data_IF_985002202586
#
_entry.id   IF_985002202586
#
_cell.length_a   1.000
_cell.length_b   1.000
_cell.length_c   1.000
_cell.angle_alpha   90.00
_cell.angle_beta   90.00
_cell.angle_gamma   90.00
#
_symmetry.space_group_name_H-M   'P 1'
#
loop_
_entity.id
_entity.type
_entity.pdbx_description
1 polymer ?
#
# COMPACT_ATOMS: atom_id res chain seq x y z
N UNK A 1 -9.84 -25.37 -0.47
CA UNK A 1 -10.00 -24.30 -1.06
C UNK A 1 -9.59 -22.86 -0.71
N UNK A 2 -8.20 -23.23 -1.61
CA UNK A 2 -7.39 -22.02 -1.37
C UNK A 2 -7.07 -21.69 -2.74
N UNK A 3 -7.60 -20.37 -2.96
CA UNK A 3 -7.42 -19.97 -4.59
C UNK A 3 -6.07 -20.02 -4.95
N UNK A 4 -5.96 -20.58 -6.31
CA UNK A 4 -4.51 -20.54 -6.65
C UNK A 4 -3.57 -19.20 -7.09
N UNK A 5 -2.86 -19.21 -6.37
CA UNK A 5 -1.47 -18.42 -6.90
C UNK A 5 -1.12 -18.39 -8.13
N UNK A 6 -2.07 -18.07 -9.08
CA UNK A 6 -1.65 -18.27 -10.52
C UNK A 6 -0.85 -17.91 -10.87
N UNK A 7 0.15 -18.88 -11.56
CA UNK A 7 1.07 -18.67 -12.49
C UNK A 7 0.46 -18.39 -13.78
N UNK A 8 0.41 -17.04 -14.31
CA UNK A 8 0.45 -16.83 -15.44
C UNK A 8 1.42 -15.97 -16.46
N UNK A 9 2.18 -16.20 -16.63
CA UNK A 9 2.84 -15.95 -18.38
C UNK A 9 3.35 -14.56 -18.65
N UNK A 10 4.16 -14.27 -18.56
CA UNK A 10 4.93 -13.16 -18.67
C UNK A 10 4.56 -12.57 -19.80
N UNK A 11 3.22 -11.00 -19.25
CA UNK A 11 3.19 -10.12 -20.13
C UNK A 11 3.23 -8.88 -18.80
N UNK A 12 3.68 -8.12 -18.64
CA UNK A 12 3.71 -7.23 -17.14
C UNK A 12 2.97 -5.70 -17.45
N UNK A 13 1.34 -6.32 -17.62
CA UNK A 13 0.94 -5.26 -17.59
C UNK A 13 -0.25 -4.55 -16.51
N UNK A 14 0.30 -3.57 -15.69
CA UNK A 14 0.05 -3.02 -14.53
C UNK A 14 0.76 -3.46 -12.87
N UNK A 15 2.18 -3.04 -12.99
CA UNK A 15 2.70 -1.80 -13.00
C UNK A 15 2.49 -1.84 -10.87
N UNK A 16 2.82 -3.06 -10.45
CA UNK A 16 3.00 -2.82 -8.54
C UNK A 16 4.91 -3.76 -8.59
N UNK A 17 5.49 -2.75 -8.59
CA UNK A 17 6.96 -3.35 -8.67
C UNK A 17 7.44 -3.70 -7.25
N UNK A 18 6.37 -3.89 -6.41
CA UNK A 18 6.89 -4.80 -4.89
C UNK A 18 5.93 -5.84 -4.90
N UNK A 19 6.48 -6.95 -4.70
CA UNK A 19 5.56 -8.50 -4.74
C UNK A 19 5.09 -8.60 -3.04
N UNK A 20 3.82 -8.98 -3.23
CA UNK A 20 2.90 -9.75 -1.92
C UNK A 20 3.89 -10.15 -0.93
N UNK A 21 4.01 -9.90 0.20
CA UNK A 21 4.83 -10.52 1.46
C UNK A 21 3.34 -10.87 2.44
N UNK A 22 3.30 -12.25 2.55
CA UNK A 22 2.36 -12.59 3.49
C UNK A 22 2.54 -12.10 5.01
N UNK A 23 1.46 -11.79 6.07
CA UNK A 23 1.53 -11.35 7.30
C UNK A 23 2.51 -12.36 8.22
N UNK A 24 3.43 -11.71 9.44
CA UNK A 24 4.00 -12.26 10.12
C UNK A 24 3.46 -12.06 11.22
N UNK A 25 2.59 -13.30 12.06
CA UNK A 25 2.22 -12.99 13.06
C UNK A 25 3.54 -12.16 14.80
N UNK A 26 2.91 -11.05 14.76
CA UNK A 26 3.76 -10.18 15.90
C UNK A 26 3.87 -11.24 17.27
N UNK A 27 5.09 -11.56 17.51
CA UNK A 27 4.86 -12.57 19.31
C UNK A 27 4.77 -11.16 20.03
N UNK A 28 3.82 -11.43 21.38
CA UNK A 28 3.43 -10.78 21.94
C UNK A 28 3.49 -11.77 23.63
N UNK A 29 3.77 -10.58 24.27
CA UNK A 29 4.09 -11.30 25.69
C UNK A 29 2.72 -12.12 26.10
N UNK A 30 2.32 -13.04 27.33
CA UNK A 30 1.26 -13.52 28.05
C UNK A 30 0.38 -11.88 28.85
N UNK A 31 -0.67 -11.82 28.58
CA UNK A 31 -1.26 -11.02 29.39
C UNK A 31 -1.28 -10.59 31.02
N UNK A 32 -1.19 -12.12 31.96
CA UNK A 32 -0.51 -12.01 32.83
C UNK A 32 1.00 -11.32 33.39
N UNK A 33 1.93 -11.01 32.09
CA UNK A 33 2.63 -10.41 32.54
C UNK A 33 2.96 -8.68 32.01
N UNK A 34 1.89 -8.52 31.22
CA UNK A 34 1.71 -7.19 31.07
C UNK A 34 1.16 -6.15 31.71
N UNK A 35 0.91 -6.52 32.83
CA UNK A 35 0.04 -5.87 34.01
C UNK A 35 1.39 -5.65 34.90
N UNK A 36 2.75 -6.18 35.17
CA UNK A 36 3.23 -6.07 35.98
C UNK A 36 4.35 -4.97 36.23
N UNK A 37 4.51 -4.52 35.21
CA UNK A 37 5.72 -4.01 34.30
C UNK A 37 5.21 -2.88 33.17
N UNK A 38 6.26 -1.88 32.82
CA UNK A 38 5.67 -1.22 31.65
C UNK A 38 6.79 -1.48 30.25
N UNK A 39 7.18 -2.95 30.43
CA UNK A 39 8.22 -3.44 29.24
C UNK A 39 7.02 -3.61 28.12
N UNK A 40 7.78 -3.52 26.94
CA UNK A 40 7.09 -3.95 25.39
C UNK A 40 6.03 -4.74 25.24
N UNK A 41 5.23 -4.70 25.10
CA UNK A 41 4.42 -5.59 24.93
C UNK A 41 4.11 -6.74 23.82
N UNK A 42 4.85 -5.87 22.73
CA UNK A 42 5.23 -6.33 21.24
C UNK A 42 6.29 -7.03 21.31
N UNK A 43 6.98 -8.03 21.46
CA UNK A 43 8.87 -8.38 21.18
C UNK A 43 9.45 -8.23 19.91
N UNK A 44 10.44 -7.42 20.32
CA UNK A 44 11.65 -7.39 19.04
C UNK A 44 11.29 -8.69 18.33
N UNK A 45 11.41 -8.12 16.74
CA UNK A 45 11.50 -9.12 15.52
C UNK A 45 12.75 -9.72 15.71
N UNK A 46 13.65 -10.56 15.13
CA UNK A 46 14.57 -10.72 14.22
C UNK A 46 15.08 -10.23 13.94
N UNK A 47 16.28 -9.34 13.18
CA UNK A 47 16.42 -8.28 12.04
C UNK A 47 16.31 -8.99 10.58
N UNK A 48 16.21 -9.95 10.31
CA UNK A 48 16.13 -11.14 9.13
C UNK A 48 14.80 -11.00 9.16
N UNK A 49 13.59 -10.88 10.25
CA UNK A 49 12.22 -11.19 10.43
C UNK A 49 11.94 -9.48 9.83
N UNK A 50 12.14 -8.21 10.59
CA UNK A 50 11.90 -7.44 10.43
C UNK A 50 12.32 -7.04 9.33
N UNK A 51 12.99 -6.88 8.14
CA UNK A 51 13.37 -6.59 7.09
C UNK A 51 12.16 -7.12 5.97
N UNK A 52 11.83 -8.57 6.03
CA UNK A 52 10.83 -9.23 5.31
C UNK A 52 9.33 -8.32 5.70
N UNK A 53 9.20 -8.49 7.17
CA UNK A 53 8.19 -7.69 7.36
C UNK A 53 7.98 -6.22 6.75
N UNK A 54 9.05 -5.64 6.91
CA UNK A 54 9.05 -4.12 6.40
C UNK A 54 9.19 -3.61 4.67
N UNK A 55 9.02 -5.09 4.28
CA UNK A 55 8.84 -5.30 2.68
C UNK A 55 7.20 -5.00 2.05
N UNK A 56 6.26 -4.98 3.20
CA UNK A 56 4.97 -5.12 2.74
C UNK A 56 4.23 -3.82 3.08
N UNK A 57 5.46 -3.19 2.93
CA UNK A 57 4.80 -1.43 2.66
C UNK A 57 5.24 -1.17 1.02
N UNK A 58 4.11 -1.24 0.36
CA UNK A 58 3.62 -0.94 -0.67
C UNK A 58 3.35 -2.31 -1.34
N UNK A 59 3.49 -3.42 -0.94
CA UNK A 59 3.29 -4.63 -1.50
C UNK A 59 1.83 -4.97 -1.88
N UNK A 60 2.05 -5.38 -2.84
CA UNK A 60 0.88 -5.37 -3.86
C UNK A 60 0.06 -4.07 -4.56
N UNK A 61 -1.10 -5.06 -5.23
CA UNK A 61 -1.45 -2.99 -6.32
C UNK A 61 -2.83 -2.32 -5.96
N UNK A 62 -3.11 -2.31 -4.62
CA UNK A 62 -4.46 -1.83 -4.36
C UNK A 62 -3.82 -0.36 -3.02
N UNK A 63 -5.20 0.27 -3.45
CA UNK A 63 -4.62 1.79 -2.64
C UNK A 63 -4.64 1.64 -1.69
N UNK A 64 -3.83 2.19 -0.93
CA UNK A 64 -3.04 2.43 0.30
C UNK A 64 -3.31 3.30 0.91
N UNK A 65 -3.98 4.64 0.15
CA UNK A 65 -4.20 6.49 0.34
C UNK A 65 -2.53 7.05 1.14
N UNK A 66 -1.55 6.49 0.29
CA UNK A 66 -0.35 6.78 0.70
C UNK A 66 -0.20 8.40 0.13
N UNK A 67 -0.88 9.05 -0.49
CA UNK A 67 -1.14 10.18 -0.82
C UNK A 67 0.03 10.97 -1.51
N UNK A 68 1.36 9.67 -1.99
CA UNK A 68 1.49 10.29 -3.04
C UNK A 68 1.25 10.86 -4.34
N UNK A 69 0.16 10.39 -4.94
CA UNK A 69 -0.35 10.97 -5.64
C UNK A 69 -0.96 12.14 -5.47
N UNK A 70 -1.33 12.86 -4.11
CA UNK A 70 -1.81 14.41 -3.83
C UNK A 70 -0.68 15.38 -3.77
N UNK A 71 1.03 15.03 -3.22
CA UNK A 71 1.92 15.36 -3.37
C UNK A 71 2.10 15.53 -4.43
N UNK A 72 2.18 14.73 -5.48
CA UNK A 72 2.71 15.18 -7.03
C UNK A 72 1.86 15.77 -8.33
N UNK A 73 0.42 15.57 -7.92
CA UNK A 73 -0.45 16.27 -8.68
C UNK A 73 0.02 17.93 -8.47
N UNK A 74 0.28 18.27 -9.88
CA UNK A 74 0.67 20.06 -9.84
C UNK A 74 -0.74 20.76 -10.08
N UNK A 75 -1.78 20.06 -10.21
CA UNK A 75 -2.67 21.03 -10.15
C UNK A 75 -4.07 20.91 -9.00
N UNK A 76 -3.11 20.08 -7.98
CA UNK A 76 -3.47 20.12 -7.06
C UNK A 76 -5.23 19.48 -6.71
N UNK A 77 -5.71 18.64 -7.68
CA UNK A 77 -6.82 18.26 -8.29
C UNK A 77 -7.16 17.11 -7.33
N UNK A 78 -6.37 16.22 -6.42
CA UNK A 78 -6.36 15.08 -5.94
C UNK A 78 -6.19 15.07 -4.21
N UNK A 79 -7.50 14.48 -4.10
CA UNK A 79 -8.14 14.83 -2.50
C UNK A 79 -8.51 13.25 -2.00
N UNK A 80 -8.15 13.22 -0.01
CA UNK A 80 -8.24 12.19 0.67
C UNK A 80 -9.83 12.44 1.32
N UNK A 81 -10.28 11.51 1.04
CA UNK A 81 -12.45 12.01 1.38
C UNK A 81 -11.98 11.12 2.89
N UNK A 82 -12.65 12.66 3.98
CA UNK A 82 -12.86 12.85 5.27
C UNK A 82 -13.20 11.11 5.88
N UNK A 83 -14.36 10.95 5.19
CA UNK A 83 -15.24 9.89 6.04
C UNK A 83 -14.62 8.65 5.57
N UNK A 84 -14.67 8.00 4.50
CA UNK A 84 -14.09 7.24 3.96
C UNK A 84 -12.12 6.79 3.83
N UNK A 85 -11.46 7.90 3.66
CA UNK A 85 -10.00 7.84 3.81
C UNK A 85 -9.52 7.49 2.01
N UNK A 86 -10.60 7.32 0.96
CA UNK A 86 -10.23 7.21 0.05
C UNK A 86 -9.35 8.14 -0.95
N UNK A 87 -9.03 7.89 -1.76
CA UNK A 87 -8.53 9.19 -2.89
C UNK A 87 -9.19 8.90 -3.60
N UNK A 88 -9.47 10.65 -4.02
CA UNK A 88 -10.72 10.98 -4.86
C UNK A 88 -9.80 12.08 -6.38
N UNK A 89 -10.59 11.80 -7.12
CA UNK A 89 -9.55 12.82 -8.30
C UNK A 89 -10.53 13.51 -8.84
N UNK A 90 -10.37 15.09 -8.63
CA UNK A 90 -11.22 15.72 -9.36
C UNK A 90 -10.96 15.58 -10.72
N UNK A 91 -11.95 15.08 -11.81
CA UNK A 91 -11.94 15.17 -13.20
C UNK A 91 -11.93 16.03 -14.10
N UNK A 92 -12.67 16.94 -13.19
CA UNK A 92 -13.01 18.72 -14.09
C UNK A 92 -11.84 19.67 -13.73
N UNK A 93 -11.16 19.47 -12.77
CA UNK A 93 -9.80 19.92 -12.76
C UNK A 93 -8.61 19.47 -13.28
N UNK A 94 -8.75 17.92 -13.42
CA UNK A 94 -7.36 17.16 -13.72
C UNK A 94 -7.19 17.21 -15.55
N UNK A 95 -6.10 17.43 -15.32
CA UNK A 95 -5.25 18.10 -16.66
C UNK A 95 -4.70 16.72 -17.44
N UNK A 96 -4.51 15.60 -16.44
CA UNK A 96 -4.49 14.22 -17.53
C UNK A 96 -3.06 14.17 -17.41
N UNK A 97 -2.29 14.87 -16.80
CA UNK A 97 -0.47 14.88 -17.10
C UNK A 97 0.04 13.45 -16.67
N UNK A 98 -0.59 12.63 -15.89
CA UNK A 98 -0.35 11.07 -15.57
C UNK A 98 1.04 11.19 -14.58
N UNK A 99 1.13 11.57 -14.27
CA UNK A 99 2.11 12.04 -13.24
C UNK A 99 1.74 11.44 -11.48
N UNK A 100 0.37 11.34 -11.34
CA UNK A 100 0.01 10.15 -10.16
C UNK A 100 -0.08 8.53 -10.73
N UNK A 101 -0.35 8.37 -11.75
CA UNK A 101 -0.14 7.46 -12.70
C UNK A 101 1.61 6.79 -12.38
N UNK A 102 2.15 7.46 -13.08
CA UNK A 102 3.76 6.89 -12.90
C UNK A 102 4.63 6.73 -11.98
N UNK A 103 3.96 7.98 -10.44
CA UNK A 103 4.59 8.01 -9.49
C UNK A 103 3.48 6.79 -8.29
N UNK A 104 2.42 6.10 -8.92
CA UNK A 104 2.36 5.06 -7.87
C UNK A 104 2.77 4.05 -7.48
N UNK A 105 3.32 3.80 -6.45
CA UNK A 105 4.15 2.51 -6.08
C UNK A 105 3.22 1.45 -6.11
N UNK A 106 1.83 1.31 -6.16
CA UNK A 106 0.54 0.64 -5.87
C UNK A 106 0.51 0.16 -7.32
N UNK A 107 0.65 1.08 -8.20
CA UNK A 107 -0.24 1.18 -9.55
C UNK A 107 -1.47 0.90 -9.76
N UNK A 108 -2.08 1.91 -8.65
CA UNK A 108 -3.13 2.06 -8.43
C UNK A 108 -4.18 2.71 -9.24
N UNK A 109 -3.61 3.64 -10.21
CA UNK A 109 -4.64 4.77 -10.92
C UNK A 109 -3.83 4.42 -12.67
N UNK A 110 -4.54 4.69 -13.12
CA UNK A 110 -4.82 4.35 -14.79
C UNK A 110 -5.18 5.61 -15.65
N UNK A 111 -4.30 5.76 -16.58
CA UNK A 111 -4.51 6.78 -17.39
C UNK A 111 -5.04 5.74 -18.87
N UNK A 112 -6.56 6.19 -18.71
CA UNK A 112 -7.38 6.34 -20.23
C UNK A 112 -7.30 7.23 -21.05
N UNK A 113 -7.69 6.84 -22.56
CA UNK A 113 -7.44 8.20 -23.41
C UNK A 113 -9.34 8.42 -23.25
N UNK A 114 -10.32 9.28 -23.31
CA UNK A 114 -11.45 9.78 -23.36
C UNK A 114 -12.02 9.50 -24.94
N UNK A 115 -12.50 8.67 -25.11
CA UNK A 115 -13.21 7.80 -26.85
C UNK A 115 -13.99 8.39 -27.11
#
# INVERSE_FOLDING_TARGET
>A
MAADAGERSGEWRSGCEYAPVPRTPRRKRPPAERIRDFEPVVLPEEPAAATTAAARCFGGSVCRACEVCILICPDLCITRESDTGRIVIDLDWCKGCGLCAHFCPKGAIRMELDR
#
